data_IF_026088903324
#
_entry.id   IF_026088903324
#
_cell.length_a   1.000
_cell.length_b   1.000
_cell.length_c   1.000
_cell.angle_alpha   90.00
_cell.angle_beta   90.00
_cell.angle_gamma   90.00
#
_symmetry.space_group_name_H-M   'P 1'
#
loop_
_entity.id
_entity.type
_entity.pdbx_description
1 polymer ?
#
# COMPACT_ATOMS: atom_id res chain seq x y z
N UNK A 1 14.28 17.14 6.61
CA UNK A 1 13.16 16.12 6.90
C UNK A 1 11.21 16.32 6.77
N UNK A 2 11.25 17.74 6.85
CA UNK A 2 9.66 18.47 6.62
C UNK A 2 9.33 18.60 4.77
N UNK A 3 10.58 18.44 4.10
CA UNK A 3 10.70 18.25 2.33
C UNK A 3 10.25 17.02 2.20
N UNK A 4 11.15 16.33 2.36
CA UNK A 4 11.18 15.07 2.15
C UNK A 4 9.59 14.01 2.78
N UNK A 5 9.44 14.83 3.83
CA UNK A 5 7.75 14.24 4.10
C UNK A 5 6.46 14.84 3.09
N UNK A 6 6.49 16.04 2.48
CA UNK A 6 5.97 16.70 1.90
C UNK A 6 6.15 16.02 0.06
N UNK A 7 6.94 15.93 0.01
CA UNK A 7 7.72 15.14 -1.33
C UNK A 7 7.05 13.48 -1.19
N UNK A 8 6.63 12.90 -0.38
CA UNK A 8 6.11 11.40 -0.18
C UNK A 8 4.84 11.74 -0.56
N UNK A 9 4.07 12.31 1.03
CA UNK A 9 2.49 12.88 0.53
C UNK A 9 2.47 13.07 -0.95
N UNK A 10 2.69 13.94 -1.58
CA UNK A 10 2.22 14.39 -3.15
C UNK A 10 2.85 13.31 -4.03
N UNK A 11 4.20 12.45 -3.63
CA UNK A 11 4.46 11.15 -4.39
C UNK A 11 3.10 10.11 -4.39
N UNK A 12 2.79 9.84 -3.05
CA UNK A 12 2.32 8.72 -3.04
C UNK A 12 0.73 9.57 -3.14
N UNK A 13 0.26 10.65 -3.63
CA UNK A 13 -1.38 11.07 -3.72
C UNK A 13 -0.93 10.80 -5.29
N UNK A 14 -0.22 11.38 -5.90
CA UNK A 14 -0.20 11.13 -7.63
C UNK A 14 -0.35 9.37 -7.74
N UNK A 15 0.15 8.60 -7.06
CA UNK A 15 0.48 7.46 -7.39
C UNK A 15 -1.33 6.95 -7.20
N UNK A 16 -1.77 6.96 -6.34
CA UNK A 16 -3.31 6.74 -5.56
C UNK A 16 -3.74 7.29 -6.54
N UNK A 17 -4.17 8.59 -7.22
CA UNK A 17 -4.84 9.28 -8.14
C UNK A 17 -4.68 8.33 -9.46
N UNK A 18 -3.21 7.76 -9.71
CA UNK A 18 -3.00 7.24 -11.33
C UNK A 18 -4.09 5.85 -10.83
N UNK A 19 -3.89 4.94 -9.52
CA UNK A 19 -4.50 3.76 -9.58
C UNK A 19 -5.74 4.04 -9.49
N UNK A 20 -6.24 5.55 -9.12
CA UNK A 20 -7.71 5.38 -9.18
C UNK A 20 -8.51 5.36 -10.92
N UNK A 21 -7.74 6.19 -11.15
CA UNK A 21 -8.08 6.73 -12.93
C UNK A 21 -7.36 5.21 -13.75
N UNK A 22 -6.64 4.63 -13.17
CA UNK A 22 -6.73 3.24 -14.26
C UNK A 22 -7.66 2.35 -14.00
N UNK A 23 -8.58 2.43 -12.40
CA UNK A 23 -9.56 1.54 -12.40
C UNK A 23 -10.56 1.87 -12.70
N UNK A 24 -10.94 3.08 -12.64
CA UNK A 24 -12.20 4.19 -12.35
C UNK A 24 -13.57 3.78 -13.37
N UNK A 25 -13.02 3.27 -14.56
CA UNK A 25 -13.59 3.03 -15.83
C UNK A 25 -13.30 1.61 -16.11
N UNK A 26 -12.42 1.02 -15.50
CA UNK A 26 -12.65 -0.53 -15.62
C UNK A 26 -14.02 -1.40 -15.59
N UNK A 27 -14.56 -2.06 -16.95
CA UNK A 27 -15.35 -2.39 -17.10
C UNK A 27 -15.61 -4.11 -16.27
N UNK A 28 -13.99 -4.44 -16.37
CA UNK A 28 -13.58 -5.65 -15.73
C UNK A 28 -12.43 -5.47 -14.32
N UNK A 29 -12.43 -6.21 -13.34
CA UNK A 29 -11.38 -5.99 -12.19
C UNK A 29 -10.11 -5.88 -13.03
N UNK A 30 -9.41 -5.64 -12.98
CA UNK A 30 -8.29 -5.61 -13.46
C UNK A 30 -6.99 -6.16 -12.45
N UNK A 31 -5.94 -7.36 -13.19
CA UNK A 31 -5.11 -7.66 -12.89
C UNK A 31 -3.96 -7.43 -12.06
N UNK A 32 -3.63 -7.71 -11.05
CA UNK A 32 -2.35 -7.28 -10.36
C UNK A 32 -1.37 -6.64 -10.99
N UNK A 33 -1.19 -8.10 -11.58
CA UNK A 33 0.06 -8.17 -12.81
C UNK A 33 0.28 -6.67 -13.97
N UNK A 34 -0.68 -6.38 -14.05
CA UNK A 34 -0.91 -5.32 -14.92
C UNK A 34 -1.20 -3.34 -14.37
N UNK A 35 -1.67 -3.79 -13.36
CA UNK A 35 -1.85 -2.41 -12.47
C UNK A 35 -0.47 -1.67 -12.34
N UNK A 36 0.31 -2.27 -12.32
CA UNK A 36 1.70 -0.96 -12.11
C UNK A 36 2.19 -0.67 -13.49
N UNK A 37 1.42 -1.32 -14.57
CA UNK A 37 1.88 -0.27 -16.23
C UNK A 37 1.15 0.20 -15.98
N UNK A 38 -0.42 0.10 -15.76
CA UNK A 38 -1.42 1.06 -15.94
C UNK A 38 -1.23 2.41 -15.19
N UNK A 39 -0.96 2.16 -14.23
CA UNK A 39 -0.28 3.43 -13.09
C UNK A 39 0.82 4.29 -13.79
N UNK A 40 1.75 4.03 -14.37
CA UNK A 40 2.82 4.29 -14.89
C UNK A 40 2.32 5.27 -15.94
N UNK A 41 1.51 4.46 -17.24
CA UNK A 41 0.53 5.27 -17.93
C UNK A 41 -0.39 6.21 -17.77
N UNK A 42 -0.84 5.92 -16.96
CA UNK A 42 -1.85 7.08 -16.41
C UNK A 42 -1.07 8.49 -15.19
N UNK A 43 0.16 8.06 -14.47
CA UNK A 43 0.83 9.34 -14.46
C UNK A 43 1.20 10.27 -15.28
N UNK A 44 1.25 9.62 -16.79
CA UNK A 44 2.01 10.95 -18.18
C UNK A 44 3.26 11.28 -17.64
N UNK A 45 3.86 10.72 -17.26
CA UNK A 45 5.65 11.09 -16.87
C UNK A 45 5.74 10.74 -18.20
N UNK A 46 7.25 11.65 -19.05
CA UNK A 46 8.10 11.32 -19.67
C UNK A 46 9.06 11.13 -18.58
N UNK A 47 10.38 10.52 -19.79
CA UNK A 47 11.33 9.70 -18.90
C UNK A 47 12.27 10.74 -18.45
N UNK A 48 12.53 12.15 -18.64
CA UNK A 48 13.20 13.28 -18.23
C UNK A 48 12.41 13.66 -16.82
N UNK A 49 11.33 13.53 -16.65
CA UNK A 49 10.49 13.74 -15.28
C UNK A 49 10.70 12.77 -13.90
N UNK A 50 11.40 11.79 -14.36
CA UNK A 50 11.80 10.67 -13.21
C UNK A 50 13.63 10.01 -13.67
N UNK A 51 14.06 10.55 -14.60
CA UNK A 51 15.58 9.85 -14.90
C UNK A 51 16.35 10.69 -14.38
N UNK A 52 17.87 10.45 -13.89
CA UNK A 52 18.98 11.16 -13.75
C UNK A 52 19.24 11.89 -14.74
N UNK A 53 19.59 11.02 -15.81
CA UNK A 53 20.41 10.88 -17.41
C UNK A 53 19.05 11.71 -18.55
N UNK A 54 19.34 12.59 -18.95
CA UNK A 54 18.51 13.12 -19.98
C UNK A 54 18.74 12.87 -21.47
N UNK A 55 17.72 12.98 -22.02
CA UNK A 55 17.97 12.78 -23.48
C UNK A 55 18.48 10.97 -24.00
N UNK A 56 18.22 10.10 -22.89
CA UNK A 56 18.38 8.66 -23.15
C UNK A 56 17.11 7.87 -24.33
N UNK A 57 18.05 7.39 -25.38
CA UNK A 57 17.18 6.13 -26.00
C UNK A 57 17.68 5.36 -26.30
N UNK A 58 16.41 4.22 -26.95
CA UNK A 58 16.54 2.88 -27.23
C UNK A 58 16.69 2.11 -26.29
N UNK A 59 17.50 0.79 -25.80
CA UNK A 59 17.44 0.00 -24.26
C UNK A 59 18.02 0.65 -23.30
N UNK A 60 18.40 1.84 -23.43
CA UNK A 60 18.77 2.58 -22.13
C UNK A 60 17.54 3.76 -21.22
N UNK A 61 16.69 3.92 -22.22
CA UNK A 61 15.84 4.53 -22.38
C UNK A 61 14.76 3.44 -21.70
N UNK A 62 14.18 2.33 -22.75
CA UNK A 62 13.93 1.47 -21.77
C UNK A 62 14.11 0.75 -20.07
N UNK A 63 15.75 0.25 -19.83
CA UNK A 63 15.83 0.15 -18.81
C UNK A 63 15.03 0.88 -17.59
N UNK A 64 15.28 2.25 -17.69
CA UNK A 64 14.83 3.65 -17.03
C UNK A 64 13.29 3.27 -16.75
N UNK A 65 12.42 2.96 -17.86
CA UNK A 65 11.45 2.81 -17.83
C UNK A 65 10.85 1.53 -16.47
N UNK A 66 11.62 0.56 -17.03
CA UNK A 66 11.90 -0.87 -16.13
C UNK A 66 11.98 -0.59 -14.68
N UNK A 67 12.84 -0.15 -14.60
CA UNK A 67 13.37 0.09 -13.01
C UNK A 67 12.21 1.08 -12.80
N UNK A 68 11.41 2.11 -13.04
CA UNK A 68 10.14 3.05 -13.12
C UNK A 68 9.43 2.16 -12.72
N UNK A 69 9.19 1.20 -13.54
CA UNK A 69 7.50 0.38 -13.39
C UNK A 69 7.78 -1.18 -12.12
N UNK A 70 8.92 -1.31 -11.57
CA UNK A 70 9.22 -2.12 -10.84
C UNK A 70 9.44 -1.06 -9.23
N UNK A 71 9.23 -0.07 -9.32
CA UNK A 71 9.67 0.91 -8.49
C UNK A 71 7.97 1.00 -7.88
N UNK A 72 7.16 1.70 -8.75
CA UNK A 72 5.59 1.76 -8.81
C UNK A 72 5.14 0.61 -8.38
N UNK A 73 5.46 -0.76 -8.94
CA UNK A 73 5.00 -1.74 -8.05
C UNK A 73 4.84 -1.97 -6.53
N UNK A 74 6.34 -1.90 -6.17
CA UNK A 74 6.82 -2.07 -4.45
C UNK A 74 5.73 -0.51 -4.12
N UNK A 75 5.17 0.52 -4.13
CA UNK A 75 4.76 1.51 -4.37
C UNK A 75 3.35 0.93 -3.96
N UNK A 76 2.87 0.14 -4.93
CA UNK A 76 1.61 0.00 -4.97
C UNK A 76 1.16 -1.01 -4.06
N UNK A 77 2.09 -2.04 -3.90
CA UNK A 77 2.15 -3.19 -2.65
C UNK A 77 1.67 -2.23 -1.37
N UNK A 78 2.23 -1.25 -1.06
CA UNK A 78 1.98 -0.95 0.17
C UNK A 78 0.38 0.03 0.50
N UNK A 79 -0.11 0.29 -0.67
CA UNK A 79 -1.40 0.19 -0.51
C UNK A 79 -2.24 -0.98 -0.58
N UNK A 80 -1.64 -2.09 -0.69
CA UNK A 80 -2.38 -3.13 -0.62
C UNK A 80 -2.35 -3.38 1.08
N UNK A 81 -1.72 -2.57 1.72
CA UNK A 81 -0.77 -2.97 3.43
C UNK A 81 -2.47 -2.28 3.74
N UNK A 82 -3.06 -3.00 5.27
CA UNK A 82 -3.94 -2.35 5.94
C UNK A 82 -3.37 -1.37 7.49
N UNK A 83 -1.97 -0.68 6.68
CA UNK A 83 -1.68 0.45 7.75
C UNK A 83 -2.42 1.44 7.75
N UNK A 84 -3.61 1.63 8.53
CA UNK A 84 -4.15 2.77 8.97
C UNK A 84 -3.60 3.89 9.33
N UNK A 85 -3.37 4.87 8.49
CA UNK A 85 -2.81 5.89 8.51
C UNK A 85 -3.96 7.80 9.03
N UNK A 86 -3.78 7.98 10.15
CA UNK A 86 -4.93 9.24 9.85
C UNK A 86 -4.42 10.46 8.83
N UNK A 87 -3.36 10.60 8.36
CA UNK A 87 -2.59 11.46 7.61
C UNK A 87 -2.61 11.42 6.24
N UNK A 88 -2.88 9.97 5.90
CA UNK A 88 -2.28 9.85 4.57
C UNK A 88 -3.59 8.13 4.56
N UNK A 89 -4.74 8.01 4.69
CA UNK A 89 -5.48 6.67 4.28
C UNK A 89 -5.61 6.62 2.68
N UNK A 90 -5.44 5.06 2.82
CA UNK A 90 -5.29 4.25 1.59
C UNK A 90 -6.36 4.31 0.67
N UNK A 91 -6.43 4.09 -0.44
CA UNK A 91 -7.95 4.47 -1.25
C UNK A 91 -8.68 3.20 -0.95
N UNK A 92 -8.85 2.29 -0.27
CA UNK A 92 -9.97 1.26 0.21
C UNK A 92 -10.46 2.04 1.72
N UNK A 93 -9.51 3.00 2.44
CA UNK A 93 -10.22 3.68 3.58
C UNK A 93 -10.69 4.57 2.93
N UNK A 94 -10.51 5.13 1.84
CA UNK A 94 -11.59 6.14 0.99
C UNK A 94 -12.53 5.76 0.12
N UNK A 95 -12.95 4.94 0.30
CA UNK A 95 -13.77 3.69 -0.35
C UNK A 95 -13.79 3.73 -2.25
N UNK A 96 -12.56 4.37 -2.49
CA UNK A 96 -12.37 4.58 -3.94
C UNK A 96 -11.80 2.78 -4.65
N UNK A 97 -10.90 1.89 -3.87
CA UNK A 97 -10.85 0.69 -4.40
C UNK A 97 -11.42 -0.48 -3.37
N UNK A 98 -11.87 -1.66 -4.42
CA UNK A 98 -11.88 -2.32 -3.60
C UNK A 98 -11.13 -3.91 -4.21
N UNK A 99 -10.61 -4.38 -3.21
CA UNK A 99 -9.50 -5.24 -3.84
C UNK A 99 -10.67 -6.94 -3.72
N UNK A 100 -10.31 -7.84 -4.89
CA UNK A 100 -11.07 -8.84 -4.99
C UNK A 100 -9.76 -9.84 -5.51
N UNK A 101 -10.58 -11.46 -5.39
CA UNK A 101 -9.68 -12.54 -5.67
C UNK A 101 -10.16 -13.04 -6.71
N UNK A 102 -8.99 -13.41 -7.86
CA UNK A 102 -9.84 -14.24 -8.90
C UNK A 102 -10.49 -15.28 -8.95
N UNK A 103 -11.65 -15.64 -9.43
CA UNK A 103 -12.29 -17.16 -9.39
C UNK A 103 -13.38 -17.34 -8.08
N UNK A 104 -12.82 -16.37 -7.04
CA UNK A 104 -13.25 -16.87 -5.97
C UNK A 104 -14.58 -17.13 -5.14
N UNK A 105 -15.65 -16.44 -6.19
CA UNK A 105 -16.71 -16.51 -6.16
C UNK A 105 -17.64 -17.79 -6.69
N UNK A 106 -16.64 -18.03 -8.08
CA UNK A 106 -17.10 -18.84 -8.63
C UNK A 106 -17.05 -20.21 -8.11
N UNK A 107 -15.39 -20.17 -7.82
CA UNK A 107 -15.18 -21.82 -6.73
C UNK A 107 -16.24 -22.49 -5.49
N UNK A 108 -16.55 -20.92 -4.85
CA UNK A 108 -17.27 -21.10 -3.80
C UNK A 108 -18.88 -21.94 -4.26
N UNK A 109 -19.50 -21.15 -5.17
CA UNK A 109 -20.52 -21.35 -6.09
C UNK A 109 -20.84 -22.52 -6.76
N UNK A 110 -19.94 -23.42 -7.04
CA UNK A 110 -19.63 -24.03 -8.62
C UNK A 110 -19.88 -23.50 -9.81
N UNK A 111 -20.17 -22.45 -9.85
CA UNK A 111 -19.94 -21.56 -11.18
C UNK A 111 -19.27 -22.00 -12.31
N UNK A 112 -18.91 -21.63 -13.22
CA UNK A 112 -18.69 -21.97 -14.93
C UNK A 112 -17.83 -23.57 -14.12
N UNK A 113 -18.04 -24.59 -13.91
CA UNK A 113 -17.30 -25.53 -13.36
C UNK A 113 -16.49 -25.99 -12.80
N UNK A 114 -16.50 -24.88 -11.51
CA UNK A 114 -15.23 -24.69 -10.76
C UNK A 114 -15.83 -24.80 -9.57
N UNK A 115 -15.71 -26.27 -8.93
CA UNK A 115 -16.20 -26.67 -7.82
C UNK A 115 -15.03 -26.86 -6.86
N UNK A 116 -14.05 -25.77 -6.95
CA UNK A 116 -12.39 -26.32 -5.68
C UNK A 116 -13.20 -26.05 -4.54
N UNK A 117 -13.87 -25.07 -3.91
CA UNK A 117 -14.12 -24.37 -2.72
C UNK A 117 -15.90 -24.76 -2.47
N UNK A 118 -16.49 -25.54 -3.09
CA UNK A 118 -18.08 -25.77 -3.61
C UNK A 118 -18.44 -26.41 -1.98
N UNK A 119 -17.49 -27.58 -2.02
CA UNK A 119 -17.95 -28.93 -0.88
C UNK A 119 -16.29 -29.37 -0.28
N UNK A 120 -15.81 -28.47 0.91
CA UNK A 120 -14.78 -28.93 1.27
C UNK A 120 -14.91 -28.99 2.56
N UNK A 121 -14.51 -29.86 3.44
CA UNK A 121 -14.94 -30.05 5.36
C UNK A 121 -14.42 -29.17 5.92
N UNK A 122 -13.79 -28.01 5.66
CA UNK A 122 -13.47 -26.76 6.45
C UNK A 122 -14.59 -25.93 6.52
N UNK A 123 -15.45 -25.41 5.31
CA UNK A 123 -16.36 -24.82 5.07
C UNK A 123 -17.52 -25.34 5.22
N UNK A 124 -17.92 -26.59 5.35
CA UNK A 124 -19.15 -27.17 5.04
C UNK A 124 -20.44 -26.79 5.94
N UNK A 125 -20.28 -26.15 6.99
CA UNK A 125 -21.33 -25.95 7.96
C UNK A 125 -21.43 -24.32 7.45
N UNK A 126 -20.86 -23.28 6.61
CA UNK A 126 -20.90 -22.09 6.07
C UNK A 126 -22.05 -22.13 4.81
N UNK A 127 -23.14 -20.92 4.55
CA UNK A 127 -23.43 -20.83 3.68
C UNK A 127 -22.56 -19.97 2.42
N UNK A 128 -22.86 -19.88 1.49
CA UNK A 128 -22.01 -19.48 0.33
C UNK A 128 -21.17 -18.03 0.76
N UNK A 129 -22.55 -16.78 1.03
CA UNK A 129 -21.70 -15.97 1.25
C UNK A 129 -21.03 -15.57 2.57
N UNK A 130 -21.30 -16.68 3.52
CA UNK A 130 -20.34 -16.75 4.43
C UNK A 130 -19.01 -17.09 4.12
N UNK A 131 -18.77 -18.11 3.44
CA UNK A 131 -17.80 -18.87 2.75
C UNK A 131 -16.95 -18.15 2.23
N UNK A 132 -17.60 -17.06 1.24
CA UNK A 132 -16.77 -15.93 0.38
C UNK A 132 -16.35 -15.03 1.73
N UNK A 133 -17.24 -14.09 2.46
CA UNK A 133 -16.98 -13.32 3.38
C UNK A 133 -15.38 -13.44 4.49
N UNK A 134 -15.46 -15.07 5.29
CA UNK A 134 -14.47 -15.94 5.60
C UNK A 134 -12.95 -15.87 4.98
N UNK A 135 -13.06 -16.76 3.78
CA UNK A 135 -12.03 -16.39 2.95
C UNK A 135 -11.48 -15.19 2.42
N UNK A 136 -12.30 -14.60 2.14
CA UNK A 136 -12.28 -12.87 2.18
C UNK A 136 -11.10 -12.12 3.23
N UNK A 137 -11.57 -12.06 4.48
CA UNK A 137 -10.97 -11.87 5.19
C UNK A 137 -10.02 -12.36 5.76
N UNK A 138 -9.50 -13.53 5.39
CA UNK A 138 -8.23 -14.20 5.63
C UNK A 138 -7.17 -13.87 4.77
N UNK A 139 -7.77 -14.32 3.23
CA UNK A 139 -6.44 -13.16 1.63
C UNK A 139 -6.57 -11.65 2.15
N UNK A 140 -7.50 -11.27 2.68
CA UNK A 140 -7.48 -9.87 3.27
C UNK A 140 -6.46 -9.40 3.97
N UNK A 141 -6.20 -10.53 5.54
CA UNK A 141 -5.45 -10.10 6.62
C UNK A 141 -3.90 -10.75 5.82
N UNK A 142 -3.70 -11.75 5.37
CA UNK A 142 -2.35 -11.75 4.74
C UNK A 142 -1.91 -10.99 4.04
N UNK A 143 -3.04 -10.06 2.71
CA UNK A 143 -2.40 -8.60 1.96
C UNK A 143 -2.05 -8.04 2.85
N UNK A 144 -3.00 -7.46 3.98
CA UNK A 144 -2.87 -6.01 4.83
C UNK A 144 -1.14 -6.39 5.51
N UNK A 145 -1.00 -7.71 5.44
CA UNK A 145 0.29 -7.94 6.57
C UNK A 145 1.59 -7.99 5.47
N UNK A 146 1.18 -7.54 4.18
CA UNK A 146 2.37 -7.87 3.20
C UNK A 146 2.64 -9.08 3.27
N UNK A 147 2.47 -10.68 3.47
CA UNK A 147 2.38 -11.94 3.38
C UNK A 147 1.95 -12.21 1.67
N UNK A 148 2.51 -11.78 0.89
CA UNK A 148 2.21 -12.10 -0.63
C UNK A 148 3.82 -11.88 -1.31
N UNK A 149 3.53 -13.45 -2.09
CA UNK A 149 4.23 -14.09 -2.86
C UNK A 149 4.91 -13.29 -3.97
N UNK A 150 5.86 -12.69 -3.95
CA UNK A 150 6.04 -11.91 -5.05
C UNK A 150 7.85 -11.83 -5.78
N UNK A 151 8.72 -12.28 -6.73
CA UNK A 151 9.78 -12.48 -7.08
C UNK A 151 10.29 -11.09 -6.81
N UNK A 152 9.50 -9.97 -7.29
CA UNK A 152 9.84 -8.49 -7.04
C UNK A 152 10.44 -8.42 -5.34
N UNK A 153 9.78 -8.51 -4.57
CA UNK A 153 10.02 -8.37 -3.24
C UNK A 153 10.82 -9.67 -2.17
N UNK A 154 11.48 -10.55 -3.14
CA UNK A 154 12.75 -11.16 -2.25
C UNK A 154 13.21 -10.18 -2.10
N UNK A 155 14.24 -10.41 -1.02
CA UNK A 155 15.39 -9.67 0.31
C UNK A 155 16.51 -8.91 -0.77
N UNK A 156 16.76 -9.78 -1.84
CA UNK A 156 17.60 -9.85 -3.15
C UNK A 156 17.10 -8.72 -3.91
N UNK A 157 15.76 -8.76 -4.60
CA UNK A 157 15.22 -8.10 -5.55
C UNK A 157 14.72 -6.49 -4.77
N UNK A 158 14.63 -6.81 -3.37
CA UNK A 158 14.35 -5.26 -2.71
C UNK A 158 15.46 -4.45 -2.91
N UNK A 159 16.89 -4.95 -2.53
CA UNK A 159 18.00 -4.58 -2.43
C UNK A 159 18.37 -3.79 -4.12
N UNK A 160 18.30 -4.77 -4.88
CA UNK A 160 18.49 -4.42 -6.39
C UNK A 160 17.68 -3.07 -6.59
N UNK A 161 16.09 -3.17 -6.39
CA UNK A 161 15.37 -2.35 -6.67
C UNK A 161 15.67 -1.08 -6.08
N UNK A 162 16.13 -0.78 -4.62
CA UNK A 162 16.22 0.09 -3.99
C UNK A 162 17.71 1.18 -4.88
N UNK A 163 18.87 0.37 -4.79
CA UNK A 163 20.09 0.40 -5.15
C UNK A 163 20.13 1.08 -6.64
N UNK A 164 18.76 0.30 -7.84
CA UNK A 164 18.42 1.07 -9.06
C UNK A 164 17.63 2.19 -8.97
N UNK A 165 16.58 2.64 -8.06
CA UNK A 165 16.33 3.65 -7.84
C UNK A 165 17.10 5.12 -7.35
N UNK A 166 17.97 4.56 -6.30
CA UNK A 166 18.96 5.71 -5.88
C UNK A 166 19.66 6.27 -6.88
N UNK A 167 20.15 4.86 -8.26
CA UNK A 167 21.12 6.03 -9.20
C UNK A 167 20.48 5.98 -10.31
N UNK A 168 19.57 5.64 -10.71
CA UNK A 168 18.48 6.28 -11.59
C UNK A 168 17.33 7.52 -11.82
N UNK A 169 16.77 7.36 -10.88
CA UNK A 169 15.82 8.44 -10.88
C UNK A 169 16.01 9.22 -10.05
N UNK A 170 15.54 10.39 -10.05
CA UNK A 170 15.55 11.32 -9.94
C UNK A 170 14.36 12.15 -8.52
N UNK A 171 14.23 13.12 -7.71
CA UNK A 171 13.52 13.25 -6.94
C UNK A 171 12.13 13.72 -7.82
N UNK A 172 11.25 13.49 -7.77
CA UNK A 172 10.35 13.13 -6.37
C UNK A 172 10.06 11.62 -6.13
N UNK A 173 11.01 11.27 -7.51
CA UNK A 173 10.56 9.25 -7.69
C UNK A 173 11.88 8.71 -7.16
N UNK A 174 12.87 9.45 -6.58
CA UNK A 174 14.18 8.37 -5.83
C UNK A 174 13.57 8.02 -3.98
N UNK A 175 14.88 7.48 -4.18
CA UNK A 175 14.73 7.12 -2.36
C UNK A 175 15.64 7.55 -1.59
N UNK A 176 14.86 8.27 -0.38
CA UNK A 176 16.33 9.01 0.48
C UNK A 176 17.11 7.91 0.79
N UNK A 177 18.31 7.88 1.51
CA UNK A 177 19.02 7.42 2.33
C UNK A 177 18.47 6.71 3.24
N UNK A 178 17.66 7.31 4.22
CA UNK A 178 16.85 6.54 5.12
C UNK A 178 15.56 5.40 4.88
N UNK A 179 15.07 5.75 3.23
CA UNK A 179 14.22 5.26 2.79
C UNK A 179 14.16 3.82 2.60
N UNK A 180 13.55 2.69 2.87
CA UNK A 180 13.77 0.98 2.51
C UNK A 180 12.23 0.95 2.11
N UNK A 181 12.56 0.07 0.94
CA UNK A 181 11.31 -0.50 0.28
C UNK A 181 11.36 -1.60 1.50
N UNK A 182 9.68 -1.81 2.11
CA UNK A 182 9.68 -3.01 2.80
C UNK A 182 9.68 -4.61 1.70
N UNK A 183 10.54 -5.89 2.67
CA UNK A 183 10.31 -6.90 2.00
C UNK A 183 8.54 -7.59 2.33
N UNK A 184 8.70 -8.70 1.35
CA UNK A 184 7.73 -9.76 1.51
C UNK A 184 7.53 -10.06 3.12
N UNK A 185 6.68 -10.26 4.11
CA UNK A 185 6.47 -10.92 5.56
C UNK A 185 5.91 -12.55 4.67
N UNK A 186 6.03 -13.62 5.60
CA UNK A 186 5.85 -15.08 5.74
C UNK A 186 4.55 -15.38 6.68
N UNK A 187 3.41 -15.70 6.27
CA UNK A 187 2.20 -15.97 7.75
C UNK A 187 3.21 -17.92 8.14
N UNK A 188 3.06 -18.02 9.23
CA UNK A 188 2.99 -19.30 10.02
C UNK A 188 1.87 -19.56 10.99
N UNK A 189 1.33 -21.17 10.62
CA UNK A 189 0.70 -21.19 11.58
C UNK A 189 1.11 -22.01 12.50
N UNK A 190 2.27 -22.87 12.49
CA UNK A 190 3.28 -22.99 13.57
C UNK A 190 4.77 -22.61 12.92
N UNK A 191 4.78 -22.15 14.12
CA UNK A 191 6.06 -21.38 14.27
C UNK A 191 7.39 -22.38 13.33
N UNK A 192 7.91 -21.91 12.35
CA UNK A 192 9.29 -22.80 11.63
C UNK A 192 10.92 -22.97 12.38
N UNK A 193 10.62 -22.13 13.41
CA UNK A 193 11.90 -22.27 14.34
C UNK A 193 13.11 -21.75 13.45
N UNK A 194 13.30 -20.58 12.34
CA UNK A 194 14.30 -20.49 11.91
C UNK A 194 15.19 -19.51 12.43
N UNK A 195 16.59 -19.43 12.47
CA UNK A 195 17.27 -18.25 12.43
C UNK A 195 17.28 -17.03 12.55
N UNK A 196 16.79 -17.09 11.29
CA UNK A 196 16.71 -15.64 10.19
C UNK A 196 15.00 -15.01 10.48
N UNK A 197 14.10 -15.24 11.71
CA UNK A 197 12.71 -15.20 11.38
C UNK A 197 12.13 -13.46 11.00
N UNK A 198 12.75 -12.13 10.48
CA UNK A 198 12.34 -11.65 10.48
C UNK A 198 11.64 -10.73 10.12
N UNK A 199 10.86 -11.56 8.73
CA UNK A 199 9.83 -11.66 8.15
C UNK A 199 8.57 -12.11 8.64
N UNK A 200 8.75 -12.49 9.60
CA UNK A 200 7.12 -13.69 9.97
C UNK A 200 6.18 -13.29 10.37
N UNK A 201 4.70 -13.17 10.07
CA UNK A 201 3.70 -13.14 10.48
C UNK A 201 3.00 -14.24 11.30
N UNK A 202 2.25 -14.09 12.26
CA UNK A 202 1.74 -14.89 13.46
C UNK A 202 0.27 -15.20 12.73
N UNK A 203 0.03 -16.42 11.97
CA UNK A 203 -1.27 -16.75 11.70
C UNK A 203 -1.92 -18.24 12.84
N UNK A 204 -1.09 -18.35 14.26
CA UNK A 204 -1.24 -19.39 14.86
C UNK A 204 -2.84 -19.18 15.73
N UNK A 205 -2.79 -20.51 16.56
CA UNK A 205 -4.01 -20.01 17.15
C UNK A 205 -4.26 -18.85 18.03
N UNK A 206 -3.42 -18.53 18.80
CA UNK A 206 -3.75 -17.17 19.42
C UNK A 206 -3.23 -15.61 18.96
N UNK A 207 -2.73 -16.10 18.02
CA UNK A 207 -3.02 -14.88 16.87
C UNK A 207 -4.02 -14.05 16.65
N UNK A 208 -4.18 -13.03 16.16
CA UNK A 208 -5.44 -11.99 15.39
C UNK A 208 -6.02 -12.89 14.51
N UNK A 209 -5.54 -13.47 13.80
CA UNK A 209 -6.44 -14.40 12.72
C UNK A 209 -6.42 -15.65 13.05
N UNK A 210 -6.08 -16.56 14.28
CA UNK A 210 -6.44 -17.38 14.62
C UNK A 210 -7.96 -17.13 16.08
N UNK A 211 -7.32 -16.01 16.34
CA UNK A 211 -8.96 -15.76 17.27
C UNK A 211 -10.00 -15.55 16.33
N UNK A 212 -10.00 -14.62 15.22
CA UNK A 212 -10.96 -14.80 14.51
C UNK A 212 -11.81 -15.67 13.81
N UNK A 213 -10.67 -16.33 13.32
CA UNK A 213 -11.35 -17.40 12.68
C UNK A 213 -12.17 -18.56 13.54
N UNK A 214 -11.64 -19.07 15.25
CA UNK A 214 -12.57 -19.63 15.65
C UNK A 214 -14.04 -18.79 16.43
N UNK A 215 -13.64 -17.67 16.57
CA UNK A 215 -15.04 -16.43 16.62
C UNK A 215 -15.71 -16.78 15.45
N UNK A 216 -15.36 -16.49 14.27
CA UNK A 216 -16.40 -16.48 12.93
C UNK A 216 -16.54 -18.54 12.74
N UNK A 217 -16.04 -19.42 13.54
CA UNK A 217 -16.33 -20.39 13.21
C UNK A 217 -17.99 -20.78 14.19
N UNK A 218 -17.58 -20.62 15.51
CA UNK A 218 -17.94 -20.57 16.43
C UNK A 218 -19.60 -20.05 15.82
N UNK A 219 -19.45 -18.77 15.62
CA UNK A 219 -20.70 -18.01 15.37
C UNK A 219 -21.83 -17.96 14.50
N UNK A 220 -21.13 -18.80 13.21
CA UNK A 220 -21.53 -18.70 12.07
C UNK A 220 -21.87 -20.37 11.30
N UNK A 221 -20.73 -21.17 12.41
CA UNK A 221 -21.03 -22.74 11.85
C UNK A 221 -21.45 -23.55 13.13
N UNK A 222 -21.69 -23.14 14.72
CA UNK A 222 -21.87 -23.67 15.06
C UNK A 222 -20.45 -24.55 15.96
N UNK A 223 -19.12 -24.76 15.12
CA UNK A 223 -17.81 -25.17 15.12
C UNK A 223 -17.31 -24.39 16.15
N UNK A 224 -16.58 -25.57 17.20
CA UNK A 224 -16.00 -24.80 18.66
C UNK A 224 -14.84 -26.06 18.44
N UNK A 225 -13.37 -24.92 17.89
CA UNK A 225 -12.09 -25.15 17.55
C UNK A 225 -11.91 -24.80 19.08
N UNK A 226 -11.55 -26.23 19.69
CA UNK A 226 -11.10 -25.85 21.39
C UNK A 226 -9.39 -25.87 21.53
N UNK A 227 -8.45 -26.16 21.66
CA UNK A 227 -7.10 -26.36 21.15
C UNK A 227 -6.50 -26.01 19.57
N UNK A 228 -5.05 -26.04 20.26
CA UNK A 228 -3.70 -25.95 19.21
C UNK A 228 -4.31 -26.60 18.25
N UNK A 229 -4.07 -27.72 18.57
CA UNK A 229 -3.75 -28.94 17.85
C UNK A 229 -5.05 -29.07 16.61
N UNK A 230 -6.54 -29.11 17.14
CA UNK A 230 -7.36 -29.02 16.50
C UNK A 230 -7.30 -27.54 14.75
N UNK A 231 -7.08 -26.65 15.89
CA UNK A 231 -6.53 -25.07 15.22
C UNK A 231 -5.85 -25.52 13.50
N UNK A 232 -4.61 -26.07 14.63
CA UNK A 232 -3.43 -26.32 13.36
C UNK A 232 -3.85 -27.16 12.13
N UNK A 233 -4.54 -28.28 12.43
CA UNK A 233 -5.05 -29.19 11.68
C UNK A 233 -6.26 -28.84 10.22
N UNK A 234 -7.24 -27.81 10.88
CA UNK A 234 -8.52 -27.14 10.53
C UNK A 234 -7.72 -25.99 9.51
N UNK A 235 -6.97 -25.34 10.00
CA UNK A 235 -6.06 -24.14 8.90
C UNK A 235 -4.93 -24.44 7.84
N UNK A 236 -4.72 -26.08 8.36
CA UNK A 236 -3.61 -26.86 7.61
C UNK A 236 -4.10 -27.23 5.96
N UNK A 237 -5.64 -27.92 6.39
CA UNK A 237 -6.44 -28.33 5.62
C UNK A 237 -7.06 -27.33 4.57
N UNK A 238 -7.50 -25.92 5.72
CA UNK A 238 -8.46 -24.97 4.87
C UNK A 238 -7.06 -24.19 3.91
N UNK A 239 -5.93 -23.83 4.26
CA UNK A 239 -4.81 -23.60 3.18
C UNK A 239 -4.25 -24.57 2.24
N UNK A 240 -4.67 -25.71 2.04
CA UNK A 240 -4.71 -26.86 0.89
C UNK A 240 -5.38 -26.80 -0.09
N UNK A 241 -6.84 -26.66 0.41
CA UNK A 241 -8.18 -26.15 -0.52
C UNK A 241 -8.00 -24.67 -0.57
N UNK A 242 -7.28 -23.77 -0.28
CA UNK A 242 -6.93 -22.59 -1.08
C UNK A 242 -5.68 -22.42 -1.93
N UNK A 243 -4.77 -24.03 -2.28
CA UNK A 243 -3.67 -23.70 -2.82
C UNK A 243 -4.05 -22.36 -4.44
N UNK A 244 -5.19 -22.00 -5.04
CA UNK A 244 -5.28 -21.27 -5.94
C UNK A 244 -4.66 -19.57 -6.03
N UNK A 245 -4.48 -19.80 -4.43
CA UNK A 245 -4.83 -18.65 -3.60
C UNK A 245 -3.24 -18.25 -2.92
N UNK A 246 -2.83 -19.40 -2.29
CA UNK A 246 -1.77 -19.29 -1.03
C UNK A 246 -0.85 -20.56 -1.37
N UNK A 247 0.55 -20.10 -1.56
CA UNK A 247 1.21 -20.68 -1.53
C UNK A 247 2.19 -21.03 0.00
N UNK A 248 2.44 -21.98 -0.24
CA UNK A 248 3.27 -22.77 0.85
C UNK A 248 4.44 -23.41 0.16
N UNK A 249 5.50 -22.62 1.29
CA UNK A 249 7.11 -22.94 1.38
C UNK A 249 7.68 -22.78 2.47
N UNK A 250 8.85 -24.21 2.36
CA UNK A 250 9.63 -24.11 3.88
C UNK A 250 8.80 -23.87 4.98
N UNK A 251 7.10 -24.12 5.22
CA UNK A 251 6.61 -24.34 6.44
C UNK A 251 5.93 -22.62 6.60
N UNK A 252 6.04 -21.84 6.00
CA UNK A 252 5.39 -20.43 5.47
C UNK A 252 4.50 -20.95 4.50
N UNK A 253 3.37 -19.42 4.61
CA UNK A 253 2.29 -19.48 4.12
C UNK A 253 2.23 -17.96 3.17
N UNK A 254 2.08 -17.51 1.95
CA UNK A 254 2.37 -16.40 1.23
C UNK A 254 1.05 -16.39 0.44
N UNK A 255 0.01 -15.39 0.17
CA UNK A 255 -1.04 -15.07 -0.83
C UNK A 255 -0.16 -14.88 -1.80
N UNK A 256 -0.88 -15.68 -3.07
CA UNK A 256 0.00 -15.52 -4.61
C UNK A 256 -0.32 -14.10 -4.80
N UNK A 257 0.69 -13.19 -4.85
CA UNK A 257 0.30 -11.46 -5.95
C UNK A 257 -0.93 -12.12 -7.40
N UNK A 258 -0.52 -12.95 -7.84
CA UNK A 258 -1.17 -13.26 -9.40
C UNK A 258 -2.71 -13.48 -9.39
N UNK A 259 -3.23 -13.75 -7.99
CA UNK A 259 -4.47 -13.86 -7.49
C UNK A 259 -5.54 -12.44 -7.72
N UNK A 260 -4.43 -11.58 -6.85
CA UNK A 260 -5.33 -10.16 -6.64
C UNK A 260 -5.81 -9.56 -7.94
N UNK A 261 -7.28 -8.85 -7.89
CA UNK A 261 -7.63 -7.62 -8.59
C UNK A 261 -7.52 -6.94 -7.86
N UNK A 262 -8.20 -5.78 -8.55
CA UNK A 262 -8.28 -4.61 -8.19
C UNK A 262 -9.41 -3.78 -8.83
N UNK A 263 -10.23 -2.94 -8.23
CA UNK A 263 -11.52 -2.23 -9.23
C UNK A 263 -12.27 -1.24 -8.13
N UNK A 264 -12.89 -0.66 -8.52
CA UNK A 264 -13.20 0.78 -8.48
C UNK A 264 -13.94 0.71 -6.77
N UNK A 265 -14.03 0.92 -5.67
CA UNK A 265 -15.40 1.11 -4.69
C UNK A 265 -16.24 1.71 -5.57
N UNK A 266 -17.47 1.62 -4.52
CA UNK A 266 -18.71 2.65 -4.66
C UNK A 266 -19.02 3.62 -4.47
N UNK A 267 -17.38 4.50 -3.29
CA UNK A 267 -17.38 5.75 -2.57
C UNK A 267 -18.08 5.90 -1.66
N UNK A 268 -18.87 4.98 -1.56
CA UNK A 268 -19.69 4.92 0.31
C UNK A 268 -19.44 4.34 1.26
N UNK A 269 -19.18 2.72 0.62
CA UNK A 269 -18.74 1.82 1.82
C UNK A 269 -17.22 1.09 2.15
N UNK A 270 -16.64 0.91 3.15
CA UNK A 270 -15.41 0.52 3.09
C UNK A 270 -15.73 -1.02 4.00
N UNK A 271 -14.71 -1.92 3.20
CA UNK A 271 -14.78 -3.45 3.48
C UNK A 271 -14.77 -3.23 4.93
N UNK A 272 -15.31 -4.11 5.73
CA UNK A 272 -14.81 -4.26 7.34
C UNK A 272 -13.67 -5.31 7.60
N UNK A 273 -12.49 -4.94 8.00
CA UNK A 273 -11.73 -5.56 8.66
C UNK A 273 -11.98 -6.06 9.72
N UNK A 274 -12.77 -7.62 9.77
CA UNK A 274 -12.79 -8.36 11.27
C UNK A 274 -12.23 -8.68 11.71
N UNK A 275 -10.61 -8.65 11.34
CA UNK A 275 -9.44 -9.77 11.64
C UNK A 275 -9.10 -8.54 12.68
N UNK A 276 -8.85 -7.19 12.32
CA UNK A 276 -8.17 -6.21 12.82
C UNK A 276 -9.56 -5.22 13.95
N UNK A 277 -10.54 -4.98 13.36
CA UNK A 277 -11.38 -4.40 14.21
C UNK A 277 -12.18 -4.79 15.25
N UNK A 278 -11.74 -5.93 15.88
CA UNK A 278 -12.86 -6.78 17.04
C UNK A 278 -13.72 -5.63 17.69
N UNK A 279 -15.02 -6.44 17.94
CA UNK A 279 -15.65 -5.54 19.34
C UNK A 279 -15.58 -6.21 20.34
N UNK A 280 -14.96 -5.48 21.88
CA UNK A 280 -14.63 -6.06 22.43
C UNK A 280 -15.75 -6.31 23.79
N UNK A 281 -17.02 -6.38 23.00
CA UNK A 281 -18.25 -6.71 24.24
C UNK A 281 -19.41 -6.78 22.97
N UNK A 282 -19.28 -6.81 21.85
CA UNK A 282 -20.64 -7.40 20.96
C UNK A 282 -21.42 -6.44 20.71
N UNK A 283 -21.16 -5.25 20.75
CA UNK A 283 -21.34 -3.96 20.31
C UNK A 283 -21.53 -4.00 18.73
N UNK A 284 -22.45 -3.87 17.96
CA UNK A 284 -22.33 -3.27 16.67
C UNK A 284 -21.08 -2.04 16.85
N UNK A 285 -20.36 -2.72 15.66
CA UNK A 285 -19.05 -1.73 15.22
C UNK A 285 -19.36 0.01 14.25
N UNK A 286 -19.00 0.50 14.55
CA UNK A 286 -19.75 1.72 14.24
C UNK A 286 -19.22 1.52 12.81
N UNK A 287 -19.89 2.01 11.49
CA UNK A 287 -19.54 1.99 9.90
C UNK A 287 -18.42 2.88 10.02
N UNK A 288 -17.36 2.20 9.40
CA UNK A 288 -16.26 3.58 9.21
C UNK A 288 -16.75 4.34 7.93
N UNK A 289 -17.10 5.52 7.84
CA UNK A 289 -16.86 6.70 7.29
C UNK A 289 -15.84 6.64 6.06
N UNK A 290 -16.25 6.69 4.44
CA UNK A 290 -15.47 7.60 3.76
C UNK A 290 -13.96 8.15 4.61
N UNK A 291 -12.97 8.83 4.00
CA UNK A 291 -12.55 10.08 4.51
C UNK A 291 -12.39 11.03 3.37
N UNK A 292 -13.68 11.53 3.26
CA UNK A 292 -14.32 12.68 1.90
C UNK A 292 -13.20 13.40 1.68
N UNK A 293 -12.12 13.62 2.10
CA UNK A 293 -11.21 14.72 2.19
C UNK A 293 -9.85 14.07 1.22
N UNK A 294 -9.85 12.90 1.66
CA UNK A 294 -8.50 11.93 0.82
C UNK A 294 -9.21 11.55 -0.54
N UNK A 295 -10.72 11.13 -0.23
CA UNK A 295 -11.50 10.94 -1.35
C UNK A 295 -11.43 11.77 -2.43
N UNK A 296 -11.70 12.89 -2.49
CA UNK A 296 -11.44 14.53 -2.65
C UNK A 296 -10.10 14.45 -3.54
N UNK A 297 -9.46 14.64 -2.17
CA UNK A 297 -7.95 15.08 -2.72
C UNK A 297 -7.33 13.79 -4.20
N UNK A 298 -7.46 12.47 -4.04
CA UNK A 298 -7.08 11.28 -4.78
C UNK A 298 -7.76 11.58 -6.44
N UNK A 299 -9.04 12.00 -6.33
CA UNK A 299 -9.63 11.83 -7.21
C UNK A 299 -9.33 13.41 -7.92
N UNK A 300 -8.30 14.64 -7.55
CA UNK A 300 -8.59 15.79 -8.21
C UNK A 300 -7.17 16.57 -8.24
N UNK A 301 -6.20 15.42 -7.69
CA UNK A 301 -4.89 16.04 -7.59
C UNK A 301 -3.78 15.89 -9.07
N UNK A 302 -3.60 17.21 -9.52
CA UNK A 302 -3.00 17.15 -10.83
C UNK A 302 -2.11 16.60 -11.43
N UNK A 303 -2.02 15.21 -11.85
CA UNK A 303 -1.00 14.47 -12.22
C UNK A 303 0.13 15.22 -12.99
N UNK A 304 -0.28 16.42 -13.99
CA UNK A 304 0.61 16.95 -14.94
C UNK A 304 1.02 18.11 -14.39
N UNK A 305 1.87 18.80 -14.79
CA UNK A 305 2.22 20.47 -14.96
C UNK A 305 2.17 21.04 -13.78
N UNK A 306 2.02 20.25 -12.36
CA UNK A 306 2.19 21.03 -11.22
C UNK A 306 3.86 20.26 -10.41
N UNK A 307 4.80 21.37 -10.21
CA UNK A 307 5.75 21.29 -9.59
C UNK A 307 4.78 21.34 -7.97
N UNK A 308 4.99 20.69 -7.39
CA UNK A 308 4.33 20.41 -5.92
C UNK A 308 5.47 19.65 -5.69
N UNK A 309 6.98 20.28 -5.61
CA UNK A 309 7.89 19.92 -4.82
C UNK A 309 8.05 21.01 -3.81
N UNK A 310 8.79 20.63 -2.48
CA UNK A 310 9.01 21.42 -1.39
C UNK A 310 10.47 20.90 -1.06
N UNK A 311 10.94 22.21 -0.63
CA UNK A 311 12.91 22.35 -0.22
C UNK A 311 12.76 22.62 1.18
N UNK A 312 13.96 22.06 1.72
CA UNK A 312 14.24 22.56 3.08
C UNK A 312 15.57 23.86 2.89
N UNK A 313 15.22 24.46 3.75
CA UNK A 313 16.24 25.85 4.46
C UNK A 313 16.43 25.95 5.65
N UNK A 314 17.21 24.88 5.91
CA UNK A 314 17.60 25.04 7.24
C UNK A 314 19.44 25.15 7.52
N UNK A 315 20.29 25.02 8.56
CA UNK A 315 21.14 25.66 8.37
C UNK A 315 22.01 24.27 8.24
N UNK A 316 21.53 23.18 7.88
CA UNK A 316 22.32 21.68 7.50
C UNK A 316 22.65 21.85 6.06
N UNK A 317 22.46 22.98 5.50
CA UNK A 317 22.05 23.04 4.03
C UNK A 317 23.37 24.09 3.93
N UNK A 318 24.30 23.80 3.12
CA UNK A 318 25.40 24.27 2.46
C UNK A 318 24.59 26.16 2.32
N UNK A 319 25.67 26.88 2.33
CA UNK A 319 25.20 28.59 2.06
C UNK A 319 25.25 29.08 1.11
N UNK A 320 25.53 28.29 -0.34
CA UNK A 320 25.36 28.54 -1.36
C UNK A 320 24.32 27.87 -2.61
N UNK A 321 23.74 26.85 -1.21
CA UNK A 321 22.78 25.97 -1.91
C UNK A 321 21.56 26.59 -1.33
N UNK A 322 21.40 26.57 -0.38
CA UNK A 322 20.73 28.12 0.43
C UNK A 322 20.34 29.63 -0.49
N UNK A 323 21.32 29.86 -0.73
CA UNK A 323 21.13 31.33 -1.28
C UNK A 323 20.35 30.82 -2.79
N UNK A 324 20.93 29.54 -3.30
CA UNK A 324 20.09 29.21 -4.64
C UNK A 324 18.77 28.87 -4.79
N UNK A 325 18.44 27.95 -3.32
CA UNK A 325 16.94 27.75 -3.02
C UNK A 325 15.96 28.45 -2.66
N UNK A 326 16.51 30.24 -1.96
CA UNK A 326 15.73 31.32 -1.95
C UNK A 326 15.53 32.04 -3.32
N UNK A 327 16.42 32.00 -4.49
CA UNK A 327 16.38 32.32 -6.03
C UNK A 327 15.17 31.90 -6.55
N UNK A 328 15.45 30.15 -6.33
CA UNK A 328 14.41 29.46 -6.98
C UNK A 328 13.28 29.19 -6.49
N UNK A 329 13.08 29.69 -5.22
CA UNK A 329 11.51 29.80 -4.86
C UNK A 329 11.05 31.37 -5.30
N UNK A 330 11.72 32.46 -5.22
CA UNK A 330 11.42 33.47 -5.57
C UNK A 330 10.93 33.44 -7.13
N UNK A 331 11.41 32.76 -7.94
CA UNK A 331 11.04 32.42 -9.35
C UNK A 331 10.42 31.63 -9.60
N UNK A 332 9.25 31.02 -8.65
CA UNK A 332 8.19 30.12 -8.56
C UNK A 332 8.64 28.88 -9.00
N UNK A 333 9.85 28.56 -9.15
CA UNK A 333 10.31 27.15 -9.10
C UNK A 333 10.03 25.88 -8.51
N UNK A 334 9.52 25.79 -7.75
CA UNK A 334 8.79 24.73 -6.59
C UNK A 334 8.29 26.33 -5.86
N UNK A 335 6.82 25.24 -5.12
CA UNK A 335 5.94 25.64 -4.31
C UNK A 335 5.86 26.12 -2.66
N UNK A 336 7.05 25.37 -2.06
CA UNK A 336 7.34 25.78 -0.89
C UNK A 336 8.30 25.32 -0.08
N UNK A 337 9.03 25.89 0.59
CA UNK A 337 9.90 25.73 1.51
C UNK A 337 10.01 25.76 3.13
N UNK A 338 10.43 25.32 3.53
CA UNK A 338 10.62 24.66 4.80
C UNK A 338 11.65 25.87 5.75
N UNK A 339 11.55 26.43 6.42
CA UNK A 339 12.40 27.33 7.09
C UNK A 339 12.91 26.20 8.79
N UNK A 340 14.33 26.98 9.51
CA UNK A 340 14.03 27.17 10.66
C UNK A 340 14.25 28.21 11.36
N UNK A 341 13.74 28.58 12.30
CA UNK A 341 13.37 29.72 13.31
C UNK A 341 14.93 30.48 12.75
N UNK A 342 15.97 30.27 12.55
CA UNK A 342 17.27 30.66 12.69
C UNK A 342 17.54 31.58 11.71
N UNK A 343 16.41 31.22 10.49
CA UNK A 343 16.46 31.97 9.20
C UNK A 343 14.86 33.29 9.16
N UNK A 344 14.76 33.24 9.95
CA UNK A 344 13.78 34.93 10.51
C UNK A 344 14.29 35.99 10.04
N UNK A 345 15.81 36.01 10.16
CA UNK A 345 15.95 37.45 9.83
C UNK A 345 16.60 38.03 9.00
N UNK A 346 16.44 36.97 7.88
CA UNK A 346 17.17 37.38 6.14
C UNK A 346 16.47 37.11 4.81
N UNK A 347 15.28 36.45 4.73
CA UNK A 347 14.52 36.32 3.66
C UNK A 347 13.33 37.44 3.35
N UNK A 348 14.25 38.08 2.44
CA UNK A 348 12.58 39.31 1.81
C UNK A 348 12.09 38.60 0.77
N UNK A 349 10.76 38.03 1.20
CA UNK A 349 10.06 37.32 0.22
C UNK A 349 8.81 38.06 -0.14
N UNK A 350 8.64 38.74 -1.15
CA UNK A 350 7.88 40.21 -1.23
C UNK A 350 6.91 39.55 -1.56
N UNK A 351 6.23 38.09 -2.24
CA UNK A 351 4.93 37.41 -2.50
C UNK A 351 4.67 35.94 -1.92
N UNK A 352 4.29 35.91 -0.77
CA UNK A 352 4.25 34.76 0.44
C UNK A 352 2.48 34.93 -0.05
N UNK A 353 1.94 33.54 -0.58
CA UNK A 353 0.51 33.46 -0.48
C UNK A 353 -0.06 33.24 1.05
N UNK A 354 0.50 32.11 1.93
CA UNK A 354 0.73 31.34 2.75
C UNK A 354 1.69 31.43 3.60
N UNK A 355 1.92 31.75 4.76
CA UNK A 355 2.91 31.19 6.16
C UNK A 355 2.21 30.35 7.15
N UNK A 356 2.79 29.47 6.98
CA UNK A 356 2.57 28.17 8.21
C UNK A 356 3.66 28.32 8.95
N UNK A 357 3.44 28.31 10.45
CA UNK A 357 4.34 28.60 11.69
C UNK A 357 3.43 27.20 12.89
N UNK A 358 4.72 26.92 12.70
CA UNK A 358 4.55 25.23 13.70
C UNK A 358 4.86 25.37 14.89
N UNK A 359 5.35 27.00 15.60
CA UNK A 359 5.52 27.49 16.90
C UNK A 359 5.15 28.85 16.83
N UNK A 360 4.38 29.44 17.88
CA UNK A 360 4.51 31.22 18.09
C UNK A 360 5.69 31.63 18.19
N UNK A 361 6.35 32.45 16.98
CA UNK A 361 7.67 32.85 17.75
C UNK A 361 7.37 33.85 18.84
N UNK A 362 8.83 33.42 19.72
CA UNK A 362 9.25 34.32 21.02
C UNK A 362 9.20 35.61 21.30
N UNK A 363 8.76 36.22 19.82
CA UNK A 363 8.39 37.73 19.76
C UNK A 363 7.22 38.18 18.65
N UNK A 364 7.18 39.39 18.81
CA UNK A 364 6.12 39.85 17.41
C UNK A 364 6.67 40.31 16.14
N UNK A 365 7.91 40.80 16.90
CA UNK A 365 9.19 41.38 15.55
C UNK A 365 9.35 40.02 14.96
N UNK A 366 9.32 38.84 15.34
CA UNK A 366 10.02 37.44 14.29
C UNK A 366 8.80 37.36 13.44
#
# INVERSE_FOLDING_TARGET
LQAGHFNDFIRIGKVRSAIWNAIKDATEPIDNTRIARMVLDNLHLELNDYSVRQGLRGGRANDIKNIMERYLSTIIYDDLAGNWTVIMPNLEDCALLNIGYKYLHDEITGENDSERLYDIPELEDLDDEQKEEFITQILDYMRHKLCIYSSERTIQAVKDTTKAVRENLKAPWTLDESDNIEEAKELFIVNPRRRNAYNLESGGFRSKLGVFVRDYMEKNAGRTINNEDEYIKYMTGLFEALSNYIIFENGTYQLDYGCILWQAGDKQHIRRDQVRFRTLNGGDLLEKEPNCFFQQFYQSIPLKDVCLEAKDHTGQVSKEEREQREQDFREGKFPVLYCSPTMELGIDIKDLSIVGMRNVPPTPAN
#
